data_IF_269053533947
#
_entry.id   IF_269053533947
#
_cell.length_a   1.000
_cell.length_b   1.000
_cell.length_c   1.000
_cell.angle_alpha   90.00
_cell.angle_beta   90.00
_cell.angle_gamma   90.00
#
_symmetry.space_group_name_H-M   'P 1'
#
loop_
_entity.id
_entity.type
_entity.pdbx_description
1 polymer ?
#
# COMPACT_ATOMS: atom_id res chain seq x y z
N UNK A 1 -23.29 9.98 33.68
CA UNK A 1 -22.91 11.03 32.76
C UNK A 1 -22.24 11.39 33.13
N UNK A 2 -21.00 11.28 33.84
CA UNK A 2 -19.50 11.25 33.86
C UNK A 2 -18.66 10.64 32.33
N UNK A 3 -18.83 9.14 32.59
CA UNK A 3 -18.57 8.04 31.34
C UNK A 3 -18.55 8.51 30.10
N UNK A 4 -20.17 8.87 29.66
CA UNK A 4 -20.58 9.57 28.70
C UNK A 4 -19.86 10.67 27.78
N UNK A 5 -18.93 11.73 28.89
CA UNK A 5 -18.37 12.13 28.36
C UNK A 5 -17.45 12.41 28.42
N UNK A 6 -16.48 11.32 29.05
CA UNK A 6 -15.19 11.24 28.81
C UNK A 6 -15.00 10.06 27.75
N UNK A 7 -15.55 9.00 27.32
CA UNK A 7 -15.77 8.66 26.18
C UNK A 7 -16.16 9.78 24.39
N UNK A 8 -17.28 10.66 24.62
CA UNK A 8 -16.72 11.69 23.77
C UNK A 8 -15.66 12.82 23.44
N UNK A 9 -14.97 12.92 24.39
CA UNK A 9 -13.77 13.58 24.61
C UNK A 9 -12.77 12.41 23.80
N UNK A 10 -12.85 11.28 23.88
CA UNK A 10 -11.68 10.61 23.55
C UNK A 10 -12.38 10.39 21.69
N UNK A 11 -13.93 10.27 21.32
CA UNK A 11 -14.24 10.21 20.11
C UNK A 11 -13.92 11.84 18.96
N UNK A 12 -13.96 12.85 19.78
CA UNK A 12 -13.84 14.18 19.71
C UNK A 12 -12.17 14.86 18.92
N UNK A 13 -11.51 13.76 20.35
CA UNK A 13 -9.88 13.69 19.98
C UNK A 13 -9.73 13.17 18.67
N UNK A 14 -10.13 12.21 18.03
CA UNK A 14 -9.53 11.46 17.60
C UNK A 14 -10.05 12.23 15.65
N UNK A 15 -11.28 12.81 15.74
CA UNK A 15 -12.17 13.69 14.56
C UNK A 15 -11.10 15.18 14.79
N UNK A 16 -10.78 15.37 16.20
CA UNK A 16 -9.44 16.86 15.89
C UNK A 16 -8.47 16.34 15.36
N UNK A 17 -7.63 15.45 15.98
CA UNK A 17 -6.68 14.49 15.19
C UNK A 17 -6.45 14.84 13.56
N UNK A 18 -7.41 14.88 12.76
CA UNK A 18 -7.72 15.14 11.41
C UNK A 18 -6.60 16.11 11.28
N UNK A 19 -6.03 16.94 11.79
CA UNK A 19 -5.59 18.32 11.62
C UNK A 19 -4.24 18.43 11.90
N UNK A 20 -3.31 16.83 11.91
CA UNK A 20 -1.82 16.56 12.38
C UNK A 20 -0.98 17.65 11.66
N UNK A 21 -0.02 18.36 11.96
CA UNK A 21 0.68 19.04 10.49
C UNK A 21 1.59 18.51 10.19
N UNK A 22 1.74 16.81 10.42
CA UNK A 22 2.25 15.86 10.00
C UNK A 22 1.58 15.12 8.50
N UNK A 23 0.35 15.54 8.43
CA UNK A 23 -0.25 14.86 7.56
C UNK A 23 -0.22 15.72 6.09
N UNK A 24 0.94 15.18 5.07
CA UNK A 24 1.34 15.97 3.90
C UNK A 24 -0.29 16.47 3.09
N UNK A 25 -0.35 17.92 2.67
CA UNK A 25 -1.29 18.13 1.93
C UNK A 25 -1.42 17.23 0.72
N UNK A 26 -0.83 16.26 0.33
CA UNK A 26 -0.76 15.43 -1.15
C UNK A 26 -1.23 14.38 -0.65
N UNK A 27 -1.65 14.08 0.69
CA UNK A 27 -2.21 12.56 1.40
C UNK A 27 -3.66 13.16 1.48
N UNK A 28 -4.21 14.33 1.53
CA UNK A 28 -5.30 14.70 1.72
C UNK A 28 -6.20 14.36 0.50
N UNK A 29 -7.47 14.13 0.63
CA UNK A 29 -8.00 13.31 -0.42
C UNK A 29 -8.33 14.41 -1.44
N UNK A 30 -7.88 14.91 -2.31
CA UNK A 30 -7.85 16.15 -2.97
C UNK A 30 -8.80 14.90 -4.80
N UNK A 31 -9.68 15.63 -5.00
CA UNK A 31 -10.58 15.26 -5.72
C UNK A 31 -10.09 16.01 -7.02
N UNK A 32 -8.64 15.71 -7.45
CA UNK A 32 -7.84 16.43 -8.73
C UNK A 32 -7.79 15.06 -9.81
N UNK A 33 -8.52 15.50 -10.67
CA UNK A 33 -9.28 14.47 -11.83
C UNK A 33 -7.71 14.91 -12.70
N UNK A 34 -6.69 15.52 -12.73
CA UNK A 34 -6.35 16.84 -14.28
C UNK A 34 -4.60 15.65 -13.86
N UNK A 35 -4.24 14.71 -13.01
CA UNK A 35 -3.08 14.39 -13.28
C UNK A 35 -3.35 12.58 -13.79
N UNK A 36 -3.16 11.88 -14.76
CA UNK A 36 -3.10 10.59 -15.29
C UNK A 36 -1.36 10.87 -15.93
N UNK A 37 -0.66 10.28 -14.29
CA UNK A 37 0.53 9.70 -14.59
C UNK A 37 0.80 8.59 -15.07
N UNK A 38 1.20 8.31 -17.02
CA UNK A 38 1.86 7.03 -17.09
C UNK A 38 3.02 6.59 -16.41
N UNK A 39 2.92 5.70 -15.47
CA UNK A 39 4.18 5.34 -14.48
C UNK A 39 4.90 4.27 -15.33
N UNK A 40 6.02 3.93 -15.71
CA UNK A 40 6.96 3.07 -16.31
C UNK A 40 7.26 2.07 -15.08
N UNK A 41 7.72 2.70 -13.87
CA UNK A 41 8.05 1.47 -12.46
C UNK A 41 9.55 1.86 -12.67
N UNK A 42 10.35 2.60 -12.90
CA UNK A 42 11.92 3.25 -13.01
C UNK A 42 11.52 3.34 -11.19
N UNK A 43 12.12 2.94 -10.13
CA UNK A 43 11.79 2.99 -9.34
C UNK A 43 13.31 3.24 -8.04
N UNK A 44 13.51 4.64 -7.21
CA UNK A 44 15.02 4.95 -6.69
C UNK A 44 14.49 5.24 -5.70
N UNK A 45 15.19 4.56 -4.72
CA UNK A 45 15.81 5.13 -3.43
C UNK A 45 17.26 5.75 -2.97
N UNK A 46 17.40 6.56 -2.78
CA UNK A 46 18.47 7.51 -2.45
C UNK A 46 18.42 8.21 -1.02
N UNK A 47 19.73 7.31 -0.59
CA UNK A 47 20.26 7.84 0.94
C UNK A 47 19.36 7.64 1.93
N UNK A 48 18.38 7.19 1.89
CA UNK A 48 17.21 6.61 2.76
C UNK A 48 17.77 6.33 4.27
N UNK A 49 17.51 7.34 5.23
CA UNK A 49 17.19 6.72 6.49
C UNK A 49 16.24 6.74 6.78
N UNK A 50 15.61 5.60 8.06
CA UNK A 50 14.33 5.80 8.19
C UNK A 50 14.45 5.23 9.73
N UNK A 51 13.34 5.71 10.69
CA UNK A 51 12.64 4.97 11.53
C UNK A 51 11.26 5.53 12.45
N UNK A 52 10.79 4.26 12.36
CA UNK A 52 9.39 4.09 12.80
C UNK A 52 8.86 5.27 13.68
N UNK A 53 7.96 5.72 13.88
CA UNK A 53 7.45 6.77 15.13
C UNK A 53 7.11 6.24 16.33
N UNK A 54 7.05 5.23 16.28
CA UNK A 54 6.46 4.23 17.58
C UNK A 54 7.83 3.66 18.11
N UNK A 55 8.48 3.68 17.46
CA UNK A 55 9.77 3.18 18.09
C UNK A 55 10.99 4.06 17.47
N UNK A 56 10.89 5.43 18.21
CA UNK A 56 11.83 6.29 18.24
C UNK A 56 13.81 5.67 18.58
N UNK A 57 13.94 5.02 19.10
CA UNK A 57 15.12 3.99 19.48
C UNK A 57 15.33 3.42 18.75
N UNK A 58 14.83 2.86 17.51
CA UNK A 58 15.51 1.64 16.83
C UNK A 58 15.20 1.98 15.46
N UNK A 59 15.93 2.39 14.91
CA UNK A 59 16.38 3.35 13.33
C UNK A 59 15.87 1.54 12.66
N UNK A 60 15.38 1.45 11.29
CA UNK A 60 15.50 0.53 10.56
C UNK A 60 16.23 0.59 9.39
N UNK A 61 16.40 1.75 8.42
CA UNK A 61 17.23 2.14 7.64
C UNK A 61 18.17 2.78 7.64
N UNK A 62 19.45 2.48 6.83
CA UNK A 62 20.37 3.71 7.30
C UNK A 62 21.35 3.79 6.07
N UNK A 63 21.06 4.86 5.63
CA UNK A 63 21.69 5.61 3.99
C UNK A 63 21.70 4.29 3.23
N UNK A 64 20.37 3.72 2.65
CA UNK A 64 19.68 2.54 1.87
C UNK A 64 20.00 3.31 0.82
N UNK A 65 20.33 2.96 -0.30
CA UNK A 65 19.89 3.56 -2.05
C UNK A 65 19.74 2.07 -2.81
N UNK A 66 19.18 1.92 -3.35
CA UNK A 66 18.50 0.92 -4.35
C UNK A 66 17.81 1.82 -5.36
N UNK A 67 18.28 1.23 -6.61
CA UNK A 67 17.37 0.92 -7.81
C UNK A 67 16.51 -0.14 -8.32
N UNK A 68 15.41 0.13 -8.71
CA UNK A 68 14.65 -1.22 -9.22
C UNK A 68 14.21 -0.62 -10.75
N UNK A 69 14.53 -1.25 -11.77
CA UNK A 69 14.42 -0.40 -13.14
C UNK A 69 13.14 -1.19 -13.72
N UNK A 70 12.19 -0.92 -14.08
CA UNK A 70 11.02 -0.71 -15.15
C UNK A 70 11.35 -2.12 -16.15
N UNK A 71 10.34 -3.14 -15.71
CA UNK A 71 10.05 -4.53 -16.85
C UNK A 71 11.18 -5.14 -15.65
N UNK A 72 11.84 -4.91 -14.91
CA UNK A 72 12.99 -6.06 -14.02
C UNK A 72 12.10 -6.52 -12.70
N UNK A 73 12.59 -7.82 -12.55
CA UNK A 73 12.11 -8.29 -11.26
C UNK A 73 12.96 -8.28 -10.15
N UNK A 74 13.10 -7.07 -9.18
CA UNK A 74 13.93 -7.12 -8.25
C UNK A 74 13.34 -7.79 -6.72
N UNK A 75 14.04 -8.24 -5.88
CA UNK A 75 14.02 -9.05 -5.08
C UNK A 75 14.92 -8.76 -3.73
N UNK A 76 14.18 -7.95 -2.41
CA UNK A 76 14.70 -7.65 -1.67
C UNK A 76 15.12 -8.89 -0.45
N UNK A 77 16.27 -9.32 -0.70
CA UNK A 77 16.66 -10.07 0.35
C UNK A 77 17.63 -9.98 1.43
N UNK A 78 17.03 -10.39 2.63
CA UNK A 78 17.91 -10.26 3.57
C UNK A 78 17.22 -11.08 5.12
N UNK A 79 17.79 -10.78 5.98
CA UNK A 79 16.97 -11.26 7.65
C UNK A 79 16.07 -10.58 8.32
N UNK A 80 15.35 -11.61 8.88
CA UNK A 80 13.87 -10.87 9.54
C UNK A 80 14.41 -9.64 9.88
N UNK A 81 13.61 -8.45 10.13
CA UNK A 81 13.56 -7.38 11.11
C UNK A 81 14.62 -6.22 9.72
N UNK A 82 15.17 -6.99 8.96
CA UNK A 82 16.16 -5.58 8.45
C UNK A 82 15.91 -4.85 7.24
N UNK A 83 14.28 -4.39 7.67
CA UNK A 83 13.71 -3.09 6.61
C UNK A 83 13.17 -3.90 5.34
N UNK A 84 12.95 -4.83 4.54
CA UNK A 84 12.13 -5.35 3.61
C UNK A 84 11.09 -4.93 3.66
N UNK A 85 10.07 -5.06 4.22
CA UNK A 85 8.40 -4.68 4.61
C UNK A 85 8.39 -3.02 4.91
N UNK A 86 9.65 -2.20 4.90
CA UNK A 86 9.89 -1.35 5.58
C UNK A 86 10.21 -0.45 4.00
N UNK A 87 10.85 -0.58 3.32
CA UNK A 87 10.68 -0.37 1.92
C UNK A 87 9.64 -0.14 1.18
N UNK A 88 8.69 -1.51 0.89
CA UNK A 88 6.89 -1.14 0.43
C UNK A 88 6.89 -0.07 1.44
N UNK A 89 6.56 -0.07 2.59
CA UNK A 89 5.75 0.57 3.69
C UNK A 89 5.60 2.38 2.88
N UNK A 90 7.33 2.55 2.75
CA UNK A 90 7.26 4.30 2.41
C UNK A 90 7.13 3.63 0.92
N UNK A 91 7.10 2.93 -0.10
CA UNK A 91 7.22 3.07 -1.19
C UNK A 91 5.22 3.01 -1.40
N UNK A 92 4.42 2.57 -0.64
CA UNK A 92 2.97 2.74 -0.65
C UNK A 92 3.15 4.02 0.17
N UNK A 93 3.65 4.94 0.55
CA UNK A 93 3.48 6.43 1.03
C UNK A 93 2.82 5.76 2.43
N UNK A 94 3.11 5.15 3.68
CA UNK A 94 2.89 4.78 4.81
C UNK A 94 3.23 5.67 5.77
N UNK A 95 4.64 5.99 5.66
CA UNK A 95 5.41 6.89 6.41
C UNK A 95 6.67 7.14 5.53
N UNK A 96 6.79 8.59 5.74
CA UNK A 96 7.84 9.20 5.05
C UNK A 96 8.97 9.01 5.76
N UNK A 97 10.10 8.93 4.64
CA UNK A 97 11.63 8.29 5.51
C UNK A 97 12.29 9.69 6.19
N UNK A 98 12.90 9.10 6.98
CA UNK A 98 13.64 10.41 7.85
C UNK A 98 14.72 11.53 7.65
N UNK A 99 15.05 10.82 6.62
CA UNK A 99 16.27 11.56 5.60
C UNK A 99 16.27 11.03 3.89
N UNK A 100 16.91 11.54 2.80
CA UNK A 100 16.77 10.89 1.35
C UNK A 100 15.62 11.05 0.79
N UNK A 101 15.26 10.24 -1.04
CA UNK A 101 14.29 10.78 -1.33
C UNK A 101 14.09 9.56 -2.29
N UNK A 102 12.66 9.29 -2.10
CA UNK A 102 12.08 8.26 -3.28
C UNK A 102 11.70 8.81 -4.09
N UNK A 103 11.99 8.37 -5.44
CA UNK A 103 11.66 8.27 -6.86
C UNK A 103 10.47 7.48 -7.38
N UNK A 104 9.94 7.64 -8.47
CA UNK A 104 9.31 6.63 -9.43
C UNK A 104 9.39 7.74 -10.64
N UNK A 105 9.82 6.92 -11.92
CA UNK A 105 10.31 7.94 -12.93
C UNK A 105 10.83 8.81 -12.80
N UNK A 106 11.64 9.38 -12.21
CA UNK A 106 12.66 10.32 -11.72
C UNK A 106 11.98 11.41 -11.21
N UNK A 107 10.53 11.45 -10.60
CA UNK A 107 9.73 12.05 -9.80
C UNK A 107 9.56 11.66 -8.60
N UNK A 108 9.75 12.65 -7.15
CA UNK A 108 9.75 12.42 -6.20
C UNK A 108 7.86 12.10 -6.15
N UNK A 109 7.78 10.92 -5.28
CA UNK A 109 6.58 9.90 -4.64
C UNK A 109 5.89 10.73 -4.04
N UNK A 110 6.24 11.92 -3.68
CA UNK A 110 5.94 12.83 -2.52
C UNK A 110 4.65 13.65 -3.61
N UNK A 111 5.14 14.09 -4.65
CA UNK A 111 4.10 14.44 -5.83
C UNK A 111 3.49 13.55 -6.28
N UNK A 112 3.19 12.83 -6.01
CA UNK A 112 2.22 12.12 -6.77
C UNK A 112 0.60 12.18 -5.54
N UNK A 113 -0.70 11.84 -6.13
CA UNK A 113 -1.95 12.11 -5.34
C UNK A 113 -1.69 10.16 -4.60
N UNK A 114 -1.73 10.19 -3.43
CA UNK A 114 -1.24 8.82 -2.77
C UNK A 114 -2.66 8.01 -3.43
N UNK A 115 -3.57 7.91 -4.26
CA UNK A 115 -4.73 7.47 -4.15
C UNK A 115 -4.13 6.48 -5.93
N UNK A 116 -3.77 7.53 -6.57
CA UNK A 116 -3.27 7.20 -8.24
C UNK A 116 -2.26 6.65 -7.96
N UNK A 117 -1.25 6.95 -7.13
CA UNK A 117 0.18 6.15 -6.86
C UNK A 117 0.24 4.87 -6.15
N UNK A 118 -0.94 4.22 -5.68
CA UNK A 118 -1.63 3.04 -4.83
C UNK A 118 -2.25 2.31 -6.09
N UNK A 119 -2.84 3.13 -6.70
CA UNK A 119 -3.56 2.24 -8.16
C UNK A 119 -3.04 1.07 -9.09
N UNK A 120 -1.32 2.18 -9.22
CA UNK A 120 -0.41 1.42 -9.70
C UNK A 120 0.71 0.51 -9.22
N UNK A 121 0.33 0.31 -7.97
CA UNK A 121 1.26 -1.00 -6.89
C UNK A 121 -0.08 -1.96 -6.11
N UNK A 122 0.28 -3.38 -7.08
CA UNK A 122 -0.62 -4.41 -6.21
C UNK A 122 -0.66 -4.95 -5.05
N UNK A 123 -1.40 -5.07 -4.11
CA UNK A 123 -1.26 -5.34 -2.67
C UNK A 123 -1.72 -6.59 -2.49
N UNK A 124 -2.09 -7.19 -0.85
CA UNK A 124 -2.19 -8.58 -0.91
C UNK A 124 -3.82 -8.79 -0.42
N UNK A 125 -4.62 -9.59 -0.48
CA UNK A 125 -5.79 -10.26 -0.01
C UNK A 125 -6.25 -9.96 1.32
N UNK A 126 -7.83 -9.87 1.39
CA UNK A 126 -8.27 -9.29 2.41
C UNK A 126 -9.28 -10.53 2.90
N UNK A 127 -9.84 -10.27 4.01
CA UNK A 127 -10.43 -11.14 4.56
C UNK A 127 -12.30 -11.48 4.09
N UNK A 128 -12.09 -11.65 2.75
CA UNK A 128 -13.45 -11.69 1.64
C UNK A 128 -13.58 -13.12 0.91
N UNK A 129 -14.50 -13.55 0.07
CA UNK A 129 -14.53 -14.30 -0.65
C UNK A 129 -13.52 -14.22 -1.82
N UNK A 130 -12.99 -15.06 -3.00
CA UNK A 130 -11.38 -14.61 -3.99
C UNK A 130 -12.73 -14.03 -4.91
N UNK A 131 -13.98 -13.29 -4.98
CA UNK A 131 -14.38 -12.75 -6.27
C UNK A 131 -14.17 -11.38 -5.63
N UNK A 132 -14.49 -10.99 -4.56
CA UNK A 132 -14.25 -9.48 -3.77
C UNK A 132 -12.48 -9.40 -3.80
N UNK A 133 -11.82 -10.45 -3.35
CA UNK A 133 -10.21 -9.95 -3.60
C UNK A 133 -9.59 -9.49 -4.72
N UNK A 134 -10.41 -10.32 -5.63
CA UNK A 134 -9.86 -10.14 -7.22
C UNK A 134 -10.65 -8.52 -7.42
N UNK A 135 -11.80 -8.67 -7.43
CA UNK A 135 -12.26 -7.23 -7.72
C UNK A 135 -12.19 -6.17 -6.53
N UNK A 136 -11.05 -6.24 -5.97
CA UNK A 136 -10.54 -5.19 -5.45
C UNK A 136 -9.30 -4.58 -6.04
N UNK A 137 -8.83 -4.89 -6.51
CA UNK A 137 -8.31 -5.19 -7.88
C UNK A 137 -8.55 -3.86 -8.79
N UNK A 138 -9.90 -3.63 -9.12
CA UNK A 138 -10.81 -2.88 -9.76
C UNK A 138 -12.22 -3.39 -9.29
N UNK A 139 -12.60 -2.14 -8.98
CA UNK A 139 -13.36 -2.18 -8.45
C UNK A 139 -15.23 -2.29 -9.09
N UNK A 140 -14.75 -2.31 -10.69
CA UNK A 140 -16.23 -1.93 -11.57
C UNK A 140 -15.44 -3.04 -12.50
N UNK A 141 -14.45 -3.82 -12.10
CA UNK A 141 -14.99 -5.49 -13.08
C UNK A 141 -15.55 -6.28 -13.12
N UNK A 142 -15.83 -6.85 -14.21
CA UNK A 142 -16.60 -7.84 -14.69
C UNK A 142 -16.33 -9.09 -14.32
N UNK A 143 -17.36 -10.06 -14.19
CA UNK A 143 -16.83 -11.15 -14.46
C UNK A 143 -15.87 -11.83 -14.77
N UNK A 144 -16.32 -11.80 -16.25
CA UNK A 144 -15.15 -11.91 -17.70
C UNK A 144 -13.98 -11.26 -16.90
N UNK A 145 -13.55 -10.41 -16.52
CA UNK A 145 -12.29 -9.72 -16.38
C UNK A 145 -11.68 -10.23 -15.28
N UNK A 146 -12.31 -10.70 -13.93
CA UNK A 146 -12.00 -11.40 -12.77
C UNK A 146 -11.36 -13.08 -13.40
N UNK A 147 -12.13 -13.72 -14.30
CA UNK A 147 -12.43 -14.64 -14.71
C UNK A 147 -10.74 -15.09 -15.55
N UNK A 148 -10.40 -13.82 -15.88
CA UNK A 148 -9.33 -13.45 -16.52
C UNK A 148 -8.21 -13.37 -16.17
N UNK A 149 -7.99 -12.40 -15.46
CA UNK A 149 -7.29 -12.34 -13.67
C UNK A 149 -6.77 -13.26 -13.52
N UNK A 150 -8.01 -14.25 -13.09
CA UNK A 150 -7.25 -15.57 -12.46
C UNK A 150 -6.81 -16.29 -13.12
N UNK A 151 -6.85 -16.55 -14.67
CA UNK A 151 -6.17 -17.13 -15.31
C UNK A 151 -4.98 -16.87 -15.42
N UNK A 152 -4.55 -15.63 -15.83
CA UNK A 152 -3.34 -14.99 -15.67
C UNK A 152 -2.52 -14.99 -14.71
N UNK A 153 -3.22 -15.40 -13.56
CA UNK A 153 -2.29 -15.46 -12.37
C UNK A 153 -2.14 -16.85 -11.81
N UNK A 154 -2.53 -17.89 -12.89
CA UNK A 154 -2.40 -19.50 -12.87
C UNK A 154 -3.29 -19.80 -11.90
N UNK A 155 -4.66 -19.04 -11.20
CA UNK A 155 -5.16 -19.44 -9.92
C UNK A 155 -6.71 -20.45 -10.29
N UNK A 156 -7.49 -19.63 -11.60
CA UNK A 156 -8.56 -20.27 -11.96
C UNK A 156 -8.83 -21.66 -12.25
N UNK A 157 -7.87 -22.41 -12.27
CA UNK A 157 -7.85 -23.76 -12.30
C UNK A 157 -8.17 -24.47 -10.93
N UNK A 158 -7.49 -24.09 -10.05
CA UNK A 158 -7.68 -24.49 -8.63
C UNK A 158 -8.73 -23.32 -7.88
N UNK A 159 -9.11 -22.43 -8.20
CA UNK A 159 -10.49 -22.09 -7.45
C UNK A 159 -11.64 -22.72 -8.07
N UNK A 160 -11.43 -23.47 -9.35
CA UNK A 160 -13.07 -23.84 -9.65
C UNK A 160 -13.17 -25.13 -9.33
N UNK A 161 -11.80 -25.41 -8.43
CA UNK A 161 -12.15 -27.16 -7.59
C UNK A 161 -12.66 -26.88 -5.91
N UNK A 162 -12.83 -25.68 -5.73
CA UNK A 162 -13.07 -25.55 -4.38
C UNK A 162 -14.97 -25.70 -4.51
N UNK A 163 -15.15 -25.96 -3.65
CA UNK A 163 -16.86 -26.21 -3.55
C UNK A 163 -17.54 -24.97 -3.92
N UNK A 164 -17.03 -23.97 -3.36
CA UNK A 164 -17.57 -22.63 -3.81
C UNK A 164 -16.72 -21.93 -4.79
N UNK A 165 -16.48 -22.25 -5.74
CA UNK A 165 -15.35 -21.61 -6.75
C UNK A 165 -14.91 -20.29 -6.17
N UNK A 166 -15.77 -18.95 -6.88
CA UNK A 166 -15.09 -17.44 -6.59
C UNK A 166 -15.96 -17.15 -5.29
N UNK A 167 -16.62 -17.50 -5.03
CA UNK A 167 -17.60 -17.26 -3.52
C UNK A 167 -16.91 -18.10 -2.20
N UNK A 168 -15.83 -19.05 -2.47
CA UNK A 168 -14.69 -19.63 -1.31
C UNK A 168 -14.31 -18.67 -0.59
N UNK A 169 -14.46 -18.48 0.78
CA UNK A 169 -14.09 -17.71 1.42
C UNK A 169 -12.74 -17.53 1.79
N UNK A 170 -11.80 -16.62 1.83
CA UNK A 170 -10.44 -16.67 2.29
C UNK A 170 -10.45 -16.22 3.38
N UNK A 171 -10.09 -16.87 4.29
CA UNK A 171 -9.83 -16.66 5.75
C UNK A 171 -8.63 -15.94 6.23
N UNK A 172 -9.15 -15.16 6.92
CA UNK A 172 -7.54 -14.28 8.16
C UNK A 172 -6.10 -14.80 7.58
N UNK A 173 -6.06 -15.61 7.05
CA UNK A 173 -4.31 -16.00 6.78
C UNK A 173 -4.56 -17.24 5.48
N UNK A 174 -5.53 -16.74 4.40
CA UNK A 174 -5.48 -17.24 2.99
C UNK A 174 -5.24 -18.95 3.24
N UNK A 175 -6.06 -19.40 4.00
CA UNK A 175 -6.49 -20.76 4.60
C UNK A 175 -7.90 -20.87 4.66
#
# INVERSE_FOLDING_TARGET
MSEARGAAAAVFRLIDEGNDPGINEADVWKDDTESIYNINGDIEFDNIDFIYPSRKEAPVLHNLSLIACAGQTTALVGSSGCGKSTCMSLLLRYYEPSSGRITIDGRSITDYNVKQLRENIGAILFDMNIYENIRFGKLNATQEEIEQAAREANAHHFIMQLPDKYETLVGERGV
#
